data_IF_422227344391
#
_entry.id   IF_422227344391
#
_cell.length_a   1.000
_cell.length_b   1.000
_cell.length_c   1.000
_cell.angle_alpha   90.00
_cell.angle_beta   90.00
_cell.angle_gamma   90.00
#
_symmetry.space_group_name_H-M   'P 1'
#
loop_
_entity.id
_entity.type
_entity.pdbx_description
1 polymer ?
#
# COMPACT_ATOMS: atom_id res chain seq x y z
N UNK A 1 -13.05 -37.24 29.10
CA UNK A 1 -14.48 -36.52 29.02
C UNK A 1 -14.34 -35.39 27.87
N UNK A 2 -15.23 -35.83 26.55
CA UNK A 2 -15.14 -35.00 25.71
C UNK A 2 -15.54 -33.74 26.65
N UNK A 3 -15.15 -32.66 26.59
CA UNK A 3 -14.71 -31.07 26.28
C UNK A 3 -16.27 -30.41 25.39
N UNK A 4 -17.32 -30.65 25.61
CA UNK A 4 -18.25 -30.29 24.87
C UNK A 4 -18.11 -28.79 24.21
N UNK A 5 -17.51 -28.35 23.13
CA UNK A 5 -16.99 -27.11 22.88
C UNK A 5 -18.14 -26.13 22.70
N UNK A 6 -18.02 -25.31 23.75
CA UNK A 6 -19.36 -24.11 23.89
C UNK A 6 -19.13 -22.81 23.32
N UNK A 7 -19.86 -22.44 22.01
CA UNK A 7 -19.48 -21.07 21.71
C UNK A 7 -19.65 -20.12 22.43
N UNK A 8 -20.35 -20.38 23.28
CA UNK A 8 -20.51 -19.08 24.34
C UNK A 8 -18.84 -18.95 25.14
N UNK A 9 -18.33 -20.02 25.62
CA UNK A 9 -17.29 -19.85 26.05
C UNK A 9 -16.16 -19.02 25.28
N UNK A 10 -16.32 -19.71 24.14
CA UNK A 10 -14.92 -19.01 23.15
C UNK A 10 -15.55 -17.55 22.93
N UNK A 11 -16.50 -17.11 22.65
CA UNK A 11 -16.94 -15.63 22.41
C UNK A 11 -16.64 -15.12 23.94
N UNK A 12 -16.74 -15.54 25.08
CA UNK A 12 -15.91 -14.90 26.36
C UNK A 12 -14.40 -14.54 26.27
N UNK A 13 -13.91 -15.55 26.36
CA UNK A 13 -12.60 -15.81 25.83
C UNK A 13 -12.01 -14.74 25.13
N UNK A 14 -12.85 -14.71 23.97
CA UNK A 14 -12.12 -13.88 23.13
C UNK A 14 -12.11 -12.12 23.24
N UNK A 15 -13.25 -12.04 24.19
CA UNK A 15 -13.58 -10.56 24.43
C UNK A 15 -12.62 -10.40 25.68
N UNK A 16 -12.97 -11.40 26.45
CA UNK A 16 -11.37 -11.10 27.80
C UNK A 16 -10.30 -11.33 27.48
N UNK A 17 -9.61 -11.91 26.63
CA UNK A 17 -7.45 -11.93 26.10
C UNK A 17 -7.40 -11.63 25.04
N UNK A 18 -8.46 -11.22 23.79
CA UNK A 18 -8.26 -10.54 22.71
C UNK A 18 -8.36 -9.17 22.24
N UNK A 19 -9.53 -9.10 22.74
CA UNK A 19 -10.28 -7.39 23.31
C UNK A 19 -10.16 -7.00 24.38
N UNK A 20 -9.46 -7.07 25.58
CA UNK A 20 -9.48 -6.64 26.91
C UNK A 20 -10.77 -6.21 27.50
N UNK A 21 -11.68 -7.00 27.57
CA UNK A 21 -13.37 -6.60 28.19
C UNK A 21 -13.92 -5.15 27.13
N UNK A 22 -13.49 -5.10 25.77
CA UNK A 22 -14.03 -4.16 25.03
C UNK A 22 -14.37 -4.41 23.61
N UNK A 23 -15.16 -4.81 23.12
CA UNK A 23 -15.57 -5.10 22.07
C UNK A 23 -16.50 -4.03 21.32
N UNK A 24 -15.72 -3.16 19.75
CA UNK A 24 -16.64 -3.04 19.14
C UNK A 24 -17.64 -3.26 18.75
N UNK A 25 -18.43 -2.54 18.28
CA UNK A 25 -20.22 -2.63 17.64
C UNK A 25 -20.68 -3.57 16.82
N UNK A 26 -19.12 -3.64 15.23
CA UNK A 26 -19.05 -4.71 14.43
C UNK A 26 -18.40 -5.67 15.11
N UNK A 27 -17.41 -5.72 15.59
CA UNK A 27 -16.97 -7.59 16.58
C UNK A 27 -17.59 -7.65 16.90
N UNK A 28 -18.50 -7.40 17.78
CA UNK A 28 -19.63 -7.84 18.71
C UNK A 28 -21.20 -8.67 18.16
N UNK A 29 -20.97 -7.78 16.86
CA UNK A 29 -22.14 -8.45 15.80
C UNK A 29 -21.64 -9.55 15.02
N UNK A 30 -20.02 -9.48 15.20
CA UNK A 30 -19.47 -10.74 14.44
C UNK A 30 -19.59 -12.05 15.49
N UNK A 31 -19.06 -11.59 16.70
CA UNK A 31 -19.20 -12.89 17.35
C UNK A 31 -20.51 -13.45 17.84
N UNK A 32 -21.46 -12.52 17.99
CA UNK A 32 -22.42 -13.09 18.05
C UNK A 32 -22.84 -13.94 16.55
N UNK A 33 -22.93 -13.66 15.58
CA UNK A 33 -23.01 -14.42 14.33
C UNK A 33 -22.05 -15.91 14.60
N UNK A 34 -20.55 -15.70 15.01
CA UNK A 34 -19.71 -16.57 15.56
C UNK A 34 -20.54 -17.53 16.10
N UNK A 35 -21.08 -17.51 17.15
CA UNK A 35 -21.76 -18.27 18.23
C UNK A 35 -23.00 -18.82 17.44
N UNK A 36 -24.03 -17.97 16.13
CA UNK A 36 -25.22 -18.71 16.22
C UNK A 36 -24.62 -19.92 14.92
N UNK A 37 -23.30 -19.93 14.13
CA UNK A 37 -22.47 -20.82 12.95
C UNK A 37 -22.12 -21.80 14.13
N UNK A 38 -21.66 -21.99 15.28
CA UNK A 38 -21.21 -22.64 16.25
C UNK A 38 -22.34 -23.82 16.20
N UNK A 39 -23.11 -23.48 16.77
CA UNK A 39 -24.22 -23.71 17.03
C UNK A 39 -24.71 -24.60 15.95
N UNK A 40 -24.48 -24.20 14.55
CA UNK A 40 -25.67 -25.02 13.52
C UNK A 40 -25.16 -26.54 13.36
N UNK A 41 -26.03 -27.02 13.19
CA UNK A 41 -25.38 -28.25 12.53
C UNK A 41 -24.45 -28.96 11.35
N UNK A 42 -23.72 -29.82 11.60
CA UNK A 42 -22.61 -30.37 9.91
C UNK A 42 -23.53 -30.05 8.76
N UNK A 43 -24.75 -30.69 8.79
CA UNK A 43 -25.59 -30.75 7.74
C UNK A 43 -25.80 -29.19 7.02
N UNK A 44 -26.23 -28.13 7.97
CA UNK A 44 -26.84 -26.70 7.60
C UNK A 44 -25.32 -26.17 6.97
N UNK A 45 -24.17 -26.16 7.41
CA UNK A 45 -22.88 -25.57 6.58
C UNK A 45 -23.30 -25.41 5.38
N UNK A 46 -23.31 -27.14 4.72
CA UNK A 46 -23.26 -26.68 3.34
C UNK A 46 -24.19 -25.77 2.38
N UNK A 47 -25.61 -25.51 2.92
CA UNK A 47 -26.23 -24.29 2.77
C UNK A 47 -26.36 -22.95 3.09
N UNK A 48 -25.52 -22.67 3.38
CA UNK A 48 -24.72 -20.99 3.83
C UNK A 48 -25.33 -20.49 2.50
N UNK A 49 -25.58 -19.37 2.49
CA UNK A 49 -25.29 -18.41 1.00
C UNK A 49 -24.00 -17.94 0.89
N UNK A 50 -23.60 -16.86 2.22
CA UNK A 50 -22.56 -16.79 2.37
C UNK A 50 -21.13 -17.30 2.43
N UNK A 51 -20.04 -16.83 1.12
CA UNK A 51 -19.20 -17.40 0.79
C UNK A 51 -18.15 -17.84 2.05
N UNK A 52 -17.95 -16.42 3.11
CA UNK A 52 -17.21 -16.24 4.04
C UNK A 52 -17.71 -17.05 5.67
N UNK A 53 -19.26 -16.91 5.42
CA UNK A 53 -19.91 -17.97 6.80
C UNK A 53 -19.52 -19.41 6.34
N UNK A 54 -18.90 -19.67 5.10
CA UNK A 54 -18.94 -21.36 5.11
C UNK A 54 -17.42 -21.27 5.26
N UNK A 55 -16.46 -20.30 4.99
CA UNK A 55 -15.04 -20.49 5.48
C UNK A 55 -14.84 -20.78 6.94
N UNK A 56 -15.75 -19.91 7.94
CA UNK A 56 -16.18 -20.16 9.15
C UNK A 56 -16.47 -21.07 9.58
N UNK A 57 -17.48 -21.76 8.87
CA UNK A 57 -17.95 -23.35 9.04
C UNK A 57 -17.11 -24.58 8.97
N UNK A 58 -16.26 -24.14 7.78
CA UNK A 58 -15.40 -25.56 7.85
C UNK A 58 -14.03 -25.74 8.95
N UNK A 59 -13.95 -24.09 9.06
CA UNK A 59 -13.15 -23.85 10.69
C UNK A 59 -13.52 -25.20 11.59
N UNK A 60 -14.65 -24.42 12.40
CA UNK A 60 -15.77 -25.71 12.99
C UNK A 60 -15.54 -26.75 12.84
N UNK A 61 -15.66 -27.35 11.99
CA UNK A 61 -16.19 -28.27 11.43
C UNK A 61 -14.69 -29.34 11.71
N UNK A 62 -13.56 -28.39 11.26
CA UNK A 62 -12.61 -29.69 11.15
C UNK A 62 -12.29 -29.33 12.92
N UNK A 63 -12.47 -28.49 13.90
CA UNK A 63 -12.09 -28.88 15.41
C UNK A 63 -13.37 -29.70 15.62
N UNK A 64 -15.05 -29.86 15.55
CA UNK A 64 -15.93 -30.77 15.37
C UNK A 64 -15.39 -32.21 15.53
N UNK A 65 -14.96 -32.60 14.06
CA UNK A 65 -15.12 -33.72 13.67
C UNK A 65 -13.23 -34.36 13.91
N UNK A 66 -12.49 -33.58 13.95
CA UNK A 66 -10.49 -33.79 14.22
C UNK A 66 -10.83 -33.86 15.71
N UNK A 67 -9.83 -34.38 16.35
CA UNK A 67 -9.23 -34.54 17.81
C UNK A 67 -8.32 -33.57 17.85
N UNK A 68 -8.50 -31.90 17.12
CA UNK A 68 -8.22 -30.70 17.58
C UNK A 68 -8.49 -30.07 19.04
N UNK A 69 -7.06 -29.38 19.75
CA UNK A 69 -7.97 -28.62 20.93
C UNK A 69 -7.84 -27.71 20.61
N UNK A 70 -9.29 -26.92 20.68
CA UNK A 70 -9.44 -24.96 21.03
C UNK A 70 -8.58 -24.38 21.01
N UNK A 71 -7.88 -24.75 22.61
CA UNK A 71 -7.28 -23.92 23.23
C UNK A 71 -6.06 -23.83 23.35
N UNK A 72 -5.61 -25.02 22.28
CA UNK A 72 -3.85 -24.77 22.24
C UNK A 72 -3.79 -25.49 20.23
N UNK A 73 -4.14 -25.06 19.31
CA UNK A 73 -4.30 -25.36 18.20
C UNK A 73 -2.54 -25.72 17.71
N UNK A 74 -2.22 -27.05 17.01
CA UNK A 74 -1.54 -27.36 16.14
C UNK A 74 -1.79 -26.81 14.79
N UNK A 75 -1.00 -25.75 14.40
CA UNK A 75 -1.44 -24.79 13.08
C UNK A 75 -0.52 -25.97 12.17
N UNK A 76 0.54 -26.62 12.52
CA UNK A 76 1.25 -27.96 11.33
C UNK A 76 -0.25 -28.75 10.95
N UNK A 77 -0.78 -29.63 12.00
CA UNK A 77 -2.13 -30.56 11.17
C UNK A 77 -3.18 -29.35 11.03
N UNK A 78 -3.17 -28.42 11.68
CA UNK A 78 -4.27 -27.61 10.85
C UNK A 78 -4.81 -27.28 9.27
N UNK A 79 -3.33 -26.85 9.29
CA UNK A 79 -3.03 -26.69 8.19
C UNK A 79 -2.93 -27.98 7.02
N UNK A 80 -2.78 -28.91 7.25
CA UNK A 80 -2.94 -30.01 6.76
C UNK A 80 -4.64 -30.51 6.19
N UNK A 81 -5.36 -30.78 7.39
CA UNK A 81 -6.67 -30.68 7.08
C UNK A 81 -7.26 -29.98 6.71
N UNK A 82 -6.85 -28.35 7.30
CA UNK A 82 -7.74 -27.32 6.59
C UNK A 82 -7.40 -27.68 4.59
N UNK A 83 -6.34 -27.59 4.32
CA UNK A 83 -6.35 -27.47 2.81
C UNK A 83 -6.26 -29.00 2.33
N UNK A 84 -6.94 -29.91 2.76
CA UNK A 84 -7.18 -31.14 2.17
C UNK A 84 -9.39 -30.48 2.24
N UNK A 85 -9.59 -29.95 3.19
CA UNK A 85 -10.99 -30.07 2.93
C UNK A 85 -11.38 -28.41 2.15
N UNK A 86 -10.82 -27.83 2.20
CA UNK A 86 -10.31 -26.34 1.03
C UNK A 86 -10.96 -27.15 -0.38
N UNK A 87 -10.03 -28.05 -0.90
CA UNK A 87 -10.28 -29.20 -2.25
C UNK A 87 -11.36 -29.63 -2.26
N UNK A 88 -12.21 -30.23 -1.20
CA UNK A 88 -13.32 -30.37 -1.01
C UNK A 88 -14.45 -30.24 -1.61
N UNK A 89 -14.66 -28.86 -1.14
CA UNK A 89 -15.49 -27.90 -0.76
C UNK A 89 -15.90 -27.09 -1.75
N UNK A 90 -16.96 -26.94 -2.25
CA UNK A 90 -16.95 -26.03 -3.34
C UNK A 90 -17.60 -24.81 -2.59
N UNK A 91 -17.79 -23.41 -3.12
CA UNK A 91 -18.14 -22.31 -3.00
C UNK A 91 -17.68 -21.56 -2.16
N UNK A 92 -16.37 -21.46 -1.42
CA UNK A 92 -15.84 -21.12 -0.39
C UNK A 92 -14.97 -19.78 -0.48
N UNK A 93 -15.08 -18.55 0.05
CA UNK A 93 -14.30 -17.30 -0.21
C UNK A 93 -12.50 -17.68 -0.61
N UNK A 94 -12.03 -17.91 -1.49
CA UNK A 94 -10.57 -18.63 -1.23
C UNK A 94 -9.91 -17.33 -1.37
N UNK A 95 -9.75 -16.62 -1.26
CA UNK A 95 -9.10 -14.98 -0.89
C UNK A 95 -8.92 -15.14 0.54
N UNK A 96 -9.92 -14.99 1.33
CA UNK A 96 -9.69 -15.26 2.83
C UNK A 96 -9.20 -16.51 3.55
N UNK A 97 -9.55 -17.88 2.99
CA UNK A 97 -8.98 -18.71 3.58
C UNK A 97 -7.47 -18.61 3.19
N UNK A 98 -7.05 -18.25 1.93
CA UNK A 98 -5.67 -18.23 1.68
C UNK A 98 -5.13 -16.58 2.52
N UNK A 99 -5.65 -15.68 2.87
CA UNK A 99 -5.21 -14.77 3.77
C UNK A 99 -4.80 -15.65 5.41
N UNK A 100 -5.95 -16.81 5.69
CA UNK A 100 -5.97 -17.20 6.80
C UNK A 100 -5.05 -18.18 6.75
N UNK A 101 -4.51 -19.02 6.17
CA UNK A 101 -3.27 -19.90 5.49
C UNK A 101 -2.17 -19.38 6.12
N UNK A 102 -1.53 -18.14 4.86
CA UNK A 102 -0.74 -16.85 5.27
C UNK A 102 -0.25 -16.99 6.60
N UNK A 103 -1.44 -16.15 7.51
CA UNK A 103 -1.30 -16.00 8.86
C UNK A 103 -0.55 -16.99 9.84
N UNK A 104 -1.18 -18.21 9.53
CA UNK A 104 -1.25 -19.37 10.18
C UNK A 104 0.54 -19.55 9.85
N UNK A 105 0.78 -19.53 8.84
CA UNK A 105 2.38 -19.93 7.89
C UNK A 105 3.45 -18.43 8.92
N UNK A 106 2.72 -17.36 8.86
CA UNK A 106 3.75 -16.38 9.37
C UNK A 106 3.66 -16.45 11.21
N UNK A 107 2.68 -17.05 11.69
CA UNK A 107 2.82 -17.92 12.98
C UNK A 107 3.69 -18.93 13.33
N UNK A 108 3.62 -19.91 12.78
CA UNK A 108 4.83 -20.59 12.47
C UNK A 108 6.06 -20.38 12.15
N UNK A 109 6.58 -19.45 10.96
CA UNK A 109 7.61 -18.85 11.14
C UNK A 109 8.14 -17.85 11.68
N UNK A 110 7.75 -17.53 12.91
CA UNK A 110 7.56 -16.27 13.89
C UNK A 110 7.97 -17.41 15.18
N UNK A 111 7.11 -18.55 15.41
CA UNK A 111 8.09 -19.32 16.51
C UNK A 111 9.47 -20.24 15.96
N UNK A 112 9.50 -20.64 14.56
CA UNK A 112 10.75 -21.25 14.06
C UNK A 112 11.67 -19.98 14.43
N UNK A 113 11.47 -18.83 14.15
CA UNK A 113 12.86 -18.02 13.91
C UNK A 113 12.69 -17.73 15.64
N UNK A 114 11.83 -17.51 16.54
CA UNK A 114 12.25 -17.67 17.91
C UNK A 114 13.00 -18.75 18.68
N UNK A 115 12.66 -19.79 17.88
CA UNK A 115 13.57 -20.94 17.95
C UNK A 115 14.75 -21.03 18.01
N UNK A 116 15.15 -20.43 16.50
CA UNK A 116 16.25 -20.47 16.30
C UNK A 116 17.29 -19.51 16.42
N UNK A 117 16.55 -18.05 16.87
CA UNK A 117 17.50 -17.48 18.13
C UNK A 117 17.56 -17.52 19.37
N UNK A 118 16.49 -18.55 20.69
CA UNK A 118 17.04 -19.16 21.19
C UNK A 118 18.49 -19.72 20.98
N UNK A 119 17.95 -21.37 20.26
CA UNK A 119 19.16 -21.85 19.67
C UNK A 119 20.27 -21.43 19.51
N UNK A 120 20.59 -19.98 18.38
CA UNK A 120 21.80 -19.49 18.96
C UNK A 120 22.15 -18.69 19.80
N UNK A 121 21.36 -18.59 20.92
CA UNK A 121 21.67 -17.74 22.08
C UNK A 121 22.39 -18.69 23.36
N UNK A 122 21.88 -20.41 23.07
CA UNK A 122 21.93 -20.80 23.79
C UNK A 122 24.18 -21.68 23.17
N UNK A 123 24.25 -21.53 22.34
CA UNK A 123 26.04 -21.47 21.68
C UNK A 123 26.58 -20.16 21.93
N UNK A 124 26.01 -19.07 22.45
CA UNK A 124 26.54 -18.11 22.78
C UNK A 124 27.64 -18.17 23.84
N UNK A 125 26.73 -19.11 24.91
CA UNK A 125 27.26 -19.16 26.24
C UNK A 125 27.98 -20.18 26.08
N UNK A 126 28.51 -20.62 25.24
CA UNK A 126 29.63 -22.07 24.72
C UNK A 126 30.87 -21.32 24.35
N UNK A 127 30.97 -20.57 23.51
CA UNK A 127 31.57 -19.40 23.00
C UNK A 127 32.43 -18.53 24.30
N UNK A 128 33.52 -18.69 24.70
CA UNK A 128 34.21 -17.69 25.51
C UNK A 128 33.85 -17.36 27.02
N UNK A 129 33.97 -18.48 27.98
CA UNK A 129 34.65 -18.48 29.00
C UNK A 129 36.30 -19.40 28.54
N UNK A 130 36.93 -18.53 27.81
CA UNK A 130 38.52 -18.51 27.94
C UNK A 130 38.66 -18.98 29.73
N UNK A 131 38.36 -19.46 30.31
CA UNK A 131 38.82 -19.27 31.78
C UNK A 131 40.32 -19.05 31.43
N UNK A 132 40.75 -17.73 31.71
CA UNK A 132 42.32 -17.60 31.90
C UNK A 132 42.54 -17.85 33.47
N UNK A 133 42.86 -19.07 33.24
CA UNK A 133 43.94 -20.08 34.79
C UNK A 133 44.97 -19.27 35.22
N UNK A 134 44.67 -18.02 36.02
CA UNK A 134 45.87 -17.28 36.31
C UNK A 134 45.60 -17.24 38.17
N UNK A 135 45.08 -18.17 38.63
CA UNK A 135 45.22 -18.43 40.06
C UNK A 135 45.32 -19.91 40.70
N UNK A 136 46.34 -19.82 41.69
CA UNK A 136 46.55 -21.74 42.13
C UNK A 136 45.30 -22.62 42.49
N UNK A 137 45.38 -23.52 42.63
CA UNK A 137 44.48 -24.37 43.39
C UNK A 137 43.89 -23.83 44.94
N UNK A 138 44.13 -22.31 45.78
CA UNK A 138 43.71 -22.09 46.57
C UNK A 138 42.53 -21.02 46.19
N UNK A 139 41.52 -21.45 45.47
CA UNK A 139 40.32 -20.26 45.18
C UNK A 139 39.67 -20.18 47.01
N UNK A 140 40.21 -19.03 47.84
CA UNK A 140 39.11 -18.32 48.38
C UNK A 140 38.12 -18.44 48.04
N UNK A 141 37.10 -20.03 48.79
CA UNK A 141 36.36 -20.09 48.61
C UNK A 141 35.47 -19.11 49.46
N UNK A 142 34.50 -17.81 49.18
CA UNK A 142 33.96 -17.19 49.98
C UNK A 142 32.96 -18.37 50.82
N UNK A 143 33.03 -17.62 51.92
CA UNK A 143 32.10 -18.16 53.48
C UNK A 143 30.96 -18.56 53.11
N UNK A 144 30.10 -17.44 52.26
CA UNK A 144 28.51 -17.81 51.33
C UNK A 144 28.57 -19.11 50.61
N UNK A 145 30.18 -19.44 49.81
CA UNK A 145 30.23 -20.76 48.82
C UNK A 145 29.94 -21.48 49.31
N UNK A 146 30.90 -21.79 51.02
CA UNK A 146 30.55 -22.89 51.28
C UNK A 146 29.49 -23.04 52.14
N UNK A 147 28.77 -22.38 52.70
CA UNK A 147 27.80 -22.09 53.31
C UNK A 147 26.43 -22.54 52.30
N UNK A 148 26.16 -22.22 50.86
CA UNK A 148 25.39 -22.40 50.13
C UNK A 148 25.66 -24.31 49.53
N UNK A 149 26.80 -24.59 49.44
CA UNK A 149 27.13 -26.17 49.04
C UNK A 149 26.54 -27.21 50.29
N UNK A 150 27.39 -26.24 51.35
CA UNK A 150 26.52 -27.33 52.91
C UNK A 150 25.41 -27.67 53.15
N UNK A 151 24.76 -26.40 52.45
CA UNK A 151 22.99 -26.44 52.73
C UNK A 151 22.36 -27.00 51.87
N UNK A 152 22.85 -27.45 50.69
CA UNK A 152 22.32 -28.21 49.68
C UNK A 152 22.49 -29.38 50.09
N UNK A 153 23.52 -29.84 50.62
CA UNK A 153 24.02 -31.18 50.96
C UNK A 153 23.28 -31.96 52.10
N UNK A 154 23.17 -30.96 53.41
CA UNK A 154 22.12 -31.14 54.09
C UNK A 154 20.85 -30.73 54.09
N UNK A 155 20.11 -30.48 53.34
CA UNK A 155 18.79 -30.17 52.62
C UNK A 155 18.11 -29.13 53.28
N UNK A 156 19.08 -28.13 54.15
CA UNK A 156 18.79 -26.94 54.53
C UNK A 156 18.10 -25.84 53.48
N UNK A 157 18.62 -26.03 52.36
CA UNK A 157 18.45 -25.16 51.31
C UNK A 157 17.25 -25.72 50.46
N UNK A 158 16.88 -26.62 50.70
CA UNK A 158 15.61 -27.48 50.04
C UNK A 158 14.15 -26.90 49.81
N UNK A 159 13.88 -25.93 50.54
CA UNK A 159 12.89 -24.58 50.57
C UNK A 159 13.12 -23.83 49.25
N UNK A 160 14.43 -23.02 49.14
CA UNK A 160 15.01 -21.99 48.49
C UNK A 160 15.77 -22.64 47.14
N UNK A 161 16.22 -24.12 46.58
CA UNK A 161 16.06 -24.69 45.12
C UNK A 161 15.26 -24.64 44.48
N UNK A 162 14.00 -25.32 44.81
CA UNK A 162 12.78 -25.36 43.65
C UNK A 162 13.11 -23.46 43.07
N UNK A 163 12.95 -22.36 44.09
CA UNK A 163 13.12 -21.07 43.46
C UNK A 163 14.10 -20.97 42.46
N UNK A 164 15.46 -20.97 42.74
CA UNK A 164 16.52 -20.85 41.74
C UNK A 164 16.57 -21.52 41.05
N UNK A 165 15.85 -23.27 40.17
CA UNK A 165 15.80 -23.30 39.38
C UNK A 165 14.19 -22.88 38.56
N UNK A 166 13.60 -22.40 39.29
CA UNK A 166 12.26 -21.64 38.76
C UNK A 166 12.41 -21.18 37.78
N UNK A 167 13.72 -20.23 37.54
CA UNK A 167 13.86 -18.73 37.07
C UNK A 167 15.04 -19.70 35.86
N UNK A 168 15.24 -20.65 35.76
CA UNK A 168 16.29 -21.14 34.43
C UNK A 168 15.50 -22.44 33.39
N UNK A 169 14.31 -23.06 34.05
CA UNK A 169 13.68 -24.28 33.32
C UNK A 169 11.67 -23.43 33.07
N UNK A 170 11.88 -22.30 33.27
CA UNK A 170 10.55 -22.01 32.45
C UNK A 170 10.67 -21.88 31.51
N UNK A 171 10.64 -22.44 30.25
CA UNK A 171 10.51 -22.50 29.08
C UNK A 171 9.53 -21.00 28.92
N UNK A 172 9.75 -19.43 28.06
CA UNK A 172 8.99 -18.79 27.92
C UNK A 172 8.46 -19.56 26.05
N UNK A 173 7.38 -20.36 26.39
CA UNK A 173 6.72 -21.00 25.77
C UNK A 173 5.91 -19.46 25.14
N UNK A 174 6.31 -19.43 23.69
CA UNK A 174 5.16 -18.68 22.60
C UNK A 174 3.76 -18.89 23.20
N UNK A 175 2.88 -18.07 23.88
CA UNK A 175 1.20 -18.19 24.05
C UNK A 175 1.06 -19.14 22.80
N UNK A 176 -0.33 -20.23 23.50
CA UNK A 176 -0.67 -21.34 22.50
C UNK A 176 -1.96 -20.56 21.75
N UNK A 177 -1.76 -20.70 20.31
CA UNK A 177 -2.79 -20.15 19.29
C UNK A 177 -3.80 -20.84 19.73
N UNK A 178 -4.96 -20.37 20.20
CA UNK A 178 -6.41 -20.37 20.01
C UNK A 178 -7.31 -20.00 19.07
N UNK A 179 -8.02 -21.27 18.95
CA UNK A 179 -9.32 -21.05 17.91
C UNK A 179 -9.79 -19.38 17.54
N UNK A 180 -10.10 -18.91 18.68
CA UNK A 180 -10.53 -17.56 18.78
C UNK A 180 -9.82 -16.94 18.02
N UNK A 181 -8.39 -16.71 18.15
CA UNK A 181 -7.43 -16.49 17.43
C UNK A 181 -7.54 -16.60 15.96
N UNK A 182 -7.82 -17.57 15.35
CA UNK A 182 -8.19 -18.16 14.12
C UNK A 182 -9.30 -17.54 13.13
N UNK A 183 -10.22 -17.72 14.03
CA UNK A 183 -11.48 -16.75 13.55
C UNK A 183 -11.36 -15.12 13.79
N UNK A 184 -10.89 -14.41 14.53
CA UNK A 184 -10.55 -12.70 14.73
C UNK A 184 -9.62 -12.86 13.41
N UNK A 185 -8.83 -13.86 13.26
CA UNK A 185 -7.82 -13.35 11.77
C UNK A 185 -8.47 -14.17 11.00
N UNK A 186 -9.45 -14.49 10.49
CA UNK A 186 -9.91 -14.61 9.41
C UNK A 186 -10.93 -13.63 9.35
N UNK A 187 -11.54 -12.99 10.49
CA UNK A 187 -12.39 -11.77 10.09
C UNK A 187 -11.37 -10.81 9.65
N UNK A 188 -10.70 -10.63 9.87
CA UNK A 188 -9.60 -9.67 9.71
C UNK A 188 -8.94 -9.79 7.98
N UNK A 189 -8.68 -11.19 7.57
CA UNK A 189 -8.51 -11.41 6.39
C UNK A 189 -9.76 -11.32 5.48
N UNK A 190 -11.04 -11.45 5.93
CA UNK A 190 -12.16 -11.04 5.17
C UNK A 190 -12.65 -9.64 4.78
N UNK A 191 -12.27 -9.16 5.84
CA UNK A 191 -12.03 -6.97 6.05
C UNK A 191 -11.08 -6.55 4.98
N UNK A 192 -9.83 -7.18 5.15
CA UNK A 192 -9.36 -6.73 4.36
C UNK A 192 -9.43 -7.52 2.34
N UNK A 193 -10.17 -8.56 2.28
CA UNK A 193 -10.02 -9.21 0.85
C UNK A 193 -11.51 -8.46 0.38
N UNK A 194 -12.59 -7.62 1.19
CA UNK A 194 -13.40 -6.68 0.71
C UNK A 194 -13.13 -5.48 0.41
N UNK A 195 -11.58 -4.70 1.34
CA UNK A 195 -11.13 -3.25 1.06
C UNK A 195 -10.97 -3.43 -0.66
N UNK A 196 -9.90 -4.68 -0.69
CA UNK A 196 -9.22 -5.03 -1.66
C UNK A 196 -10.06 -4.77 -3.36
N UNK A 197 -11.60 -5.94 -2.79
CA UNK A 197 -12.50 -5.89 -4.00
C UNK A 197 -12.92 -4.35 -4.54
N UNK A 198 -13.01 -3.84 -3.57
CA UNK A 198 -13.75 -1.90 -3.49
C UNK A 198 -12.61 -1.28 -4.13
N UNK A 199 -11.50 -1.44 -3.81
CA UNK A 199 -10.41 -0.26 -4.39
C UNK A 199 -10.16 -1.16 -6.01
N UNK A 200 -10.47 -2.29 -6.44
CA UNK A 200 -10.36 -3.02 -7.44
C UNK A 200 -11.05 -2.33 -8.45
N UNK A 201 -12.60 -2.42 -7.89
CA UNK A 201 -13.43 -1.42 -8.67
C UNK A 201 -13.84 -0.28 -8.99
N UNK A 202 -13.07 0.70 -7.95
CA UNK A 202 -12.63 1.65 -7.98
C UNK A 202 -11.86 2.17 -8.94
N UNK A 203 -10.81 1.48 -8.88
CA UNK A 203 -9.51 1.07 -10.04
C UNK A 203 -10.29 1.02 -11.29
N UNK A 204 -11.02 0.06 -11.40
CA UNK A 204 -11.68 -0.10 -12.95
C UNK A 204 -12.47 0.65 -13.36
N UNK A 205 -13.83 1.06 -12.62
CA UNK A 205 -14.47 2.69 -13.19
C UNK A 205 -12.95 3.43 -13.21
N UNK A 206 -12.52 4.15 -12.38
CA UNK A 206 -10.98 5.52 -13.04
C UNK A 206 -11.11 4.76 -14.07
N UNK A 207 -10.28 3.54 -14.63
CA UNK A 207 -9.84 3.30 -15.98
C UNK A 207 -10.58 3.62 -16.83
N UNK A 208 -12.15 3.32 -16.99
CA UNK A 208 -13.30 3.47 -17.66
C UNK A 208 -13.64 4.66 -17.91
N UNK A 209 -13.27 5.74 -16.84
CA UNK A 209 -13.47 6.73 -17.04
C UNK A 209 -12.59 7.51 -17.64
N UNK A 210 -11.07 7.28 -17.74
CA UNK A 210 -10.08 7.52 -18.21
C UNK A 210 -10.13 7.45 -20.10
N UNK A 211 -10.77 6.43 -20.07
CA UNK A 211 -10.40 5.86 -21.46
C UNK A 211 -11.64 6.94 -21.95
N UNK A 212 -12.95 6.38 -21.48
CA UNK A 212 -14.20 7.39 -22.32
C UNK A 212 -13.44 9.01 -22.76
N UNK A 213 -12.64 9.30 -21.22
CA UNK A 213 -12.23 10.90 -21.62
C UNK A 213 -11.14 10.84 -22.47
N UNK A 214 -10.23 9.77 -22.29
CA UNK A 214 -9.09 9.70 -23.65
C UNK A 214 -9.88 9.89 -25.05
N UNK A 215 -10.78 9.04 -25.56
CA UNK A 215 -11.66 8.75 -26.74
C UNK A 215 -12.29 10.04 -26.95
N UNK A 216 -13.06 10.73 -25.74
CA UNK A 216 -13.84 12.28 -26.16
C UNK A 216 -12.65 13.11 -26.30
N UNK A 217 -11.26 13.63 -26.16
CA UNK A 217 -9.77 13.85 -26.52
C UNK A 217 -9.44 13.44 -27.83
N UNK A 218 -9.49 11.99 -27.89
CA UNK A 218 -8.80 11.54 -29.39
C UNK A 218 -9.40 12.33 -30.60
N UNK A 219 -10.79 13.06 -30.33
CA UNK A 219 -11.31 13.54 -31.75
C UNK A 219 -10.35 14.95 -31.76
N UNK A 220 -9.91 15.65 -31.09
CA UNK A 220 -9.50 17.21 -30.68
C UNK A 220 -7.80 17.00 -30.94
N UNK A 221 -7.04 15.97 -30.75
CA UNK A 221 -5.69 15.84 -31.01
C UNK A 221 -5.39 15.80 -32.58
N UNK A 222 -6.20 17.01 -32.95
CA UNK A 222 -4.45 17.17 -34.50
C UNK A 222 -3.33 17.48 -33.51
N UNK A 223 -2.38 17.12 -34.34
CA UNK A 223 -1.10 17.62 -34.07
C UNK A 223 -1.43 18.85 -33.32
N UNK A 224 -1.06 19.63 -32.49
CA UNK A 224 -0.73 20.97 -32.08
C UNK A 224 1.02 20.57 -32.43
N UNK A 225 1.19 21.71 -33.77
CA UNK A 225 2.31 21.93 -34.41
C UNK A 225 2.28 23.25 -33.53
N UNK A 226 2.73 23.24 -32.55
CA UNK A 226 3.57 24.32 -31.67
C UNK A 226 4.11 25.14 -32.45
N UNK A 227 5.10 24.73 -33.25
CA UNK A 227 6.10 25.79 -33.85
C UNK A 227 4.95 26.55 -35.18
N UNK A 228 4.28 25.69 -35.62
CA UNK A 228 3.48 26.44 -36.65
C UNK A 228 2.15 27.73 -35.93
N UNK A 229 1.93 27.23 -34.79
CA UNK A 229 1.02 27.89 -34.06
C UNK A 229 1.62 29.42 -33.89
N UNK A 230 3.39 29.14 -33.24
CA UNK A 230 4.03 30.01 -32.82
C UNK A 230 4.50 31.17 -33.83
N UNK A 231 4.63 30.41 -35.55
CA UNK A 231 4.27 30.95 -36.53
C UNK A 231 3.48 32.11 -36.77
N UNK A 232 2.26 31.42 -36.60
CA UNK A 232 1.27 32.33 -37.09
C UNK A 232 0.42 33.33 -35.98
N UNK A 233 0.94 33.13 -34.80
CA UNK A 233 0.68 34.02 -33.37
C UNK A 233 2.06 35.72 -34.00
N UNK A 234 3.12 35.37 -34.55
CA UNK A 234 4.34 36.33 -34.87
C UNK A 234 4.00 37.11 -36.05
N UNK A 235 3.24 36.14 -37.17
CA UNK A 235 3.29 36.85 -38.43
C UNK A 235 1.87 37.67 -37.76
N UNK A 236 0.42 37.55 -37.21
CA UNK A 236 -0.56 38.19 -36.95
C UNK A 236 -0.05 39.62 -36.03
N UNK A 237 0.82 39.38 -35.08
CA UNK A 237 1.80 40.39 -34.23
C UNK A 237 2.54 41.38 -35.67
N UNK A 238 3.40 40.75 -35.95
CA UNK A 238 3.86 41.70 -37.31
C UNK A 238 2.71 42.50 -37.97
N UNK A 239 1.88 41.84 -38.49
CA UNK A 239 0.39 42.23 -39.34
C UNK A 239 0.39 43.61 -38.70
N UNK A 240 -0.01 43.54 -37.39
CA UNK A 240 -1.09 44.47 -35.89
C UNK A 240 -0.23 45.48 -35.88
N UNK A 241 1.32 45.36 -35.69
CA UNK A 241 2.41 46.28 -35.19
C UNK A 241 3.07 47.33 -36.55
N UNK A 242 2.50 46.75 -37.80
CA UNK A 242 2.45 47.37 -39.28
C UNK A 242 4.51 47.90 -39.53
N UNK A 243 4.99 46.73 -38.90
CA UNK A 243 6.55 46.73 -39.10
C UNK A 243 7.35 48.27 -37.74
N UNK A 244 5.99 48.35 -37.91
CA UNK A 244 6.87 49.52 -36.65
C UNK A 244 7.10 49.12 -35.00
N UNK A 245 6.98 48.19 -34.65
CA UNK A 245 7.13 47.06 -33.40
C UNK A 245 6.55 48.18 -32.17
N UNK A 246 5.17 48.81 -32.79
CA UNK A 246 4.07 49.11 -31.72
C UNK A 246 3.75 47.99 -31.22
N UNK A 247 3.19 48.30 -29.66
CA UNK A 247 2.77 47.13 -28.86
C UNK A 247 1.04 46.61 -28.98
N UNK A 248 1.21 45.62 -28.76
CA UNK A 248 -0.21 45.27 -29.98
C UNK A 248 -0.99 44.45 -28.52
N UNK A 249 -2.13 44.71 -28.42
CA UNK A 249 -3.12 43.76 -27.51
C UNK A 249 -3.22 42.23 -27.61
N UNK A 250 -2.93 41.50 -26.61
CA UNK A 250 -3.42 40.17 -26.95
C UNK A 250 -4.85 39.96 -27.26
N UNK A 251 -5.88 40.63 -26.79
CA UNK A 251 -7.27 40.80 -27.32
C UNK A 251 -7.10 40.77 -28.76
N UNK A 252 -6.86 41.35 -29.20
CA UNK A 252 -6.72 41.87 -31.02
C UNK A 252 -6.25 40.40 -31.36
N UNK A 253 -5.01 39.94 -30.98
CA UNK A 253 -4.44 38.75 -31.82
C UNK A 253 -5.47 37.61 -31.88
N UNK A 254 -6.03 37.18 -30.35
CA UNK A 254 -7.21 36.07 -30.52
C UNK A 254 -8.13 36.61 -31.49
N UNK A 255 -9.04 37.85 -31.18
CA UNK A 255 -9.52 38.02 -32.06
C UNK A 255 -9.60 37.59 -33.90
N UNK A 256 -8.21 38.07 -34.42
CA UNK A 256 -7.79 37.58 -35.36
C UNK A 256 -7.48 36.05 -35.53
N UNK A 257 -7.00 35.35 -34.53
CA UNK A 257 -6.89 33.81 -35.07
C UNK A 257 -8.25 33.12 -34.45
N UNK A 258 -9.35 34.15 -34.17
CA UNK A 258 -10.60 33.50 -33.64
C UNK A 258 -11.19 33.35 -35.12
N UNK A 259 -10.73 34.77 -35.89
CA UNK A 259 -11.14 34.57 -37.01
C UNK A 259 -11.23 33.58 -38.44
N UNK A 260 -9.45 33.69 -38.20
CA UNK A 260 -8.78 32.17 -39.15
C UNK A 260 -9.34 30.53 -38.82
N UNK A 261 -9.55 30.91 -37.40
CA UNK A 261 -10.09 29.37 -37.37
C UNK A 261 -11.32 29.23 -37.59
N UNK A 262 -12.58 30.33 -37.64
CA UNK A 262 -13.85 29.71 -38.06
C UNK A 262 -13.35 29.72 -39.32
N UNK A 263 -12.93 30.75 -40.60
CA UNK A 263 -12.70 30.63 -41.51
C UNK A 263 -12.46 28.75 -42.10
N UNK A 264 -11.84 28.35 -40.90
CA UNK A 264 -11.61 26.93 -41.50
C UNK A 264 -12.18 25.60 -41.61
N UNK A 265 -13.62 26.49 -40.63
CA UNK A 265 -14.62 25.68 -40.54
C UNK A 265 -15.21 24.87 -39.09
N UNK A 266 -14.35 25.41 -38.14
CA UNK A 266 -14.28 25.39 -36.80
C UNK A 266 -15.45 26.44 -36.03
N UNK A 267 -16.69 25.74 -35.24
CA UNK A 267 -17.51 26.10 -34.32
C UNK A 267 -16.99 27.54 -33.67
N UNK A 268 -18.05 28.65 -33.37
CA UNK A 268 -17.73 29.34 -33.19
C UNK A 268 -17.03 29.26 -31.75
N UNK A 269 -17.51 28.45 -30.80
CA UNK A 269 -17.02 28.72 -29.12
C UNK A 269 -15.83 27.44 -29.25
N UNK A 270 -15.78 26.73 -30.34
CA UNK A 270 -14.27 25.77 -30.41
C UNK A 270 -13.34 26.54 -30.35
N UNK A 271 -13.47 27.68 -32.09
CA UNK A 271 -12.80 28.57 -32.05
C UNK A 271 -12.37 29.57 -31.07
N UNK A 272 -12.94 29.98 -30.48
CA UNK A 272 -12.77 30.87 -29.39
C UNK A 272 -11.71 30.51 -28.18
N UNK A 273 -12.03 29.38 -27.87
CA UNK A 273 -11.35 28.53 -27.02
C UNK A 273 -10.27 28.00 -26.95
N UNK A 274 -10.36 27.50 -28.49
CA UNK A 274 -8.74 27.16 -28.89
C UNK A 274 -7.60 28.37 -29.08
N UNK A 275 -8.25 29.00 -30.00
CA UNK A 275 -7.55 30.72 -30.20
C UNK A 275 -7.06 31.42 -28.98
N UNK A 276 -7.48 31.28 -27.90
CA UNK A 276 -7.61 31.97 -26.29
C UNK A 276 -6.23 31.33 -25.76
N UNK A 277 -6.55 30.08 -25.76
CA UNK A 277 -5.37 28.77 -24.94
C UNK A 277 -3.45 29.51 -25.87
N UNK A 278 -4.56 28.82 -27.78
CA UNK A 278 -3.10 29.25 -28.22
C UNK A 278 -2.22 30.68 -28.43
N UNK A 279 -3.25 31.54 -28.36
CA UNK A 279 -2.50 33.11 -28.39
C UNK A 279 -1.79 33.02 -27.07
N UNK A 280 -1.99 32.71 -25.86
CA UNK A 280 -1.60 32.94 -24.84
C UNK A 280 -0.52 31.94 -24.56
N UNK A 281 -0.43 31.06 -24.67
CA UNK A 281 0.82 29.55 -24.95
C UNK A 281 1.78 30.29 -25.93
N UNK A 282 1.43 30.73 -26.91
CA UNK A 282 2.33 31.37 -28.09
C UNK A 282 3.32 32.64 -27.42
N UNK A 283 2.16 33.33 -26.64
CA UNK A 283 2.93 34.62 -26.26
C UNK A 283 4.27 34.58 -25.09
N UNK A 284 3.65 33.68 -24.15
CA UNK A 284 4.84 32.83 -23.44
C UNK A 284 5.67 32.34 -24.16
N UNK A 285 5.90 31.44 -24.97
CA UNK A 285 6.86 31.03 -25.76
C UNK A 285 7.49 32.28 -26.78
N UNK A 286 6.81 32.78 -27.32
CA UNK A 286 7.75 33.90 -28.07
C UNK A 286 8.40 35.28 -27.41
N UNK A 287 8.02 35.06 -25.59
CA UNK A 287 8.55 35.76 -24.66
C UNK A 287 10.00 34.96 -23.76
N UNK A 288 9.78 34.33 -23.78
CA UNK A 288 10.71 33.46 -23.61
C UNK A 288 12.03 32.94 -24.04
N UNK A 289 11.46 32.37 -25.75
CA UNK A 289 12.67 32.58 -26.85
C UNK A 289 12.78 33.47 -27.39
N UNK A 290 12.98 35.07 -26.76
CA UNK A 290 13.25 36.26 -26.96
C UNK A 290 12.66 37.24 -28.69
N UNK A 291 11.64 36.31 -28.91
CA UNK A 291 10.62 37.28 -30.23
C UNK A 291 10.33 38.46 -30.01
N UNK A 292 9.44 38.82 -28.72
CA UNK A 292 8.67 39.47 -28.56
C UNK A 292 8.65 39.81 -26.60
N UNK A 293 8.70 41.05 -26.72
CA UNK A 293 8.26 41.39 -25.12
C UNK A 293 6.89 41.42 -24.61
N UNK A 294 6.64 41.08 -23.19
CA UNK A 294 5.16 41.04 -22.46
C UNK A 294 5.36 42.05 -21.88
N UNK A 295 4.31 42.98 -21.80
CA UNK A 295 4.15 43.95 -20.41
C UNK A 295 2.20 44.08 -20.41
N UNK A 296 2.17 43.99 -18.96
CA UNK A 296 0.83 44.29 -18.41
C UNK A 296 0.87 45.30 -17.83
N UNK A 297 -0.24 46.19 -18.01
CA UNK A 297 -0.48 47.40 -17.48
C UNK A 297 -1.13 47.00 -15.62
N UNK A 298 -1.10 48.20 -14.99
CA UNK A 298 -1.20 47.88 -13.46
C UNK A 298 -2.85 47.85 -12.99
N UNK A 299 -3.16 46.90 -12.55
CA UNK A 299 -4.25 46.27 -11.84
C UNK A 299 -4.30 44.75 -12.23
N UNK A 300 -5.80 44.07 -11.67
CA UNK A 300 -6.53 42.70 -11.62
C UNK A 300 -6.48 42.46 -12.99
N UNK A 301 -7.21 43.38 -13.85
CA UNK A 301 -7.34 43.20 -15.31
C UNK A 301 -7.05 43.88 -16.11
N UNK A 302 -5.41 44.46 -15.90
CA UNK A 302 -4.59 44.82 -16.61
C UNK A 302 -4.25 44.53 -18.12
N UNK A 303 -4.39 45.38 -19.41
CA UNK A 303 -4.26 44.69 -20.94
C UNK A 303 -2.96 44.22 -20.93
N UNK A 304 -3.03 43.13 -21.24
CA UNK A 304 -1.66 42.29 -22.11
C UNK A 304 -1.13 42.56 -23.12
N UNK A 305 -0.05 43.38 -23.39
CA UNK A 305 0.70 44.12 -24.97
C UNK A 305 2.04 43.42 -24.89
N UNK A 306 1.80 42.55 -26.24
CA UNK A 306 3.00 42.12 -26.42
C UNK A 306 4.10 43.20 -27.88
N UNK A 307 5.00 43.19 -27.57
CA UNK A 307 6.03 44.34 -28.52
C UNK A 307 6.87 43.32 -29.46
N UNK A 308 6.84 43.13 -30.69
CA UNK A 308 8.22 42.79 -31.61
C UNK A 308 9.67 43.16 -31.10
N UNK A 309 10.16 42.69 -30.56
CA UNK A 309 11.84 43.03 -30.63
C UNK A 309 12.54 42.88 -32.08
N UNK A 310 12.05 42.25 -33.20
CA UNK A 310 12.92 42.02 -34.60
C UNK A 310 12.28 42.57 -35.82
N UNK A 311 12.57 43.95 -35.70
CA UNK A 311 11.61 44.68 -37.21
C UNK A 311 12.35 44.69 -38.13
N UNK A 312 13.47 44.07 -38.35
CA UNK A 312 14.27 43.90 -39.88
C UNK A 312 14.10 42.37 -40.31
N UNK A 313 13.50 41.68 -39.61
CA UNK A 313 13.99 40.28 -40.00
C UNK A 313 12.31 39.38 -40.70
N UNK A 314 11.83 39.00 -41.38
CA UNK A 314 10.76 38.72 -42.40
C UNK A 314 10.62 37.17 -42.34
N UNK A 315 11.62 36.50 -42.10
CA UNK A 315 11.44 35.07 -41.84
C UNK A 315 11.46 34.30 -40.60
N UNK A 316 10.79 33.83 -40.38
CA UNK A 316 10.35 33.06 -38.90
C UNK A 316 10.93 31.72 -38.78
N UNK A 317 11.66 31.66 -39.30
CA UNK A 317 12.39 30.26 -39.84
C UNK A 317 13.79 30.56 -39.62
N UNK A 318 14.32 31.61 -40.21
CA UNK A 318 15.57 32.13 -40.31
C UNK A 318 15.81 32.55 -39.07
N UNK A 319 14.32 33.54 -38.33
CA UNK A 319 15.25 34.22 -36.99
C UNK A 319 15.17 32.88 -35.66
N UNK A 320 14.31 31.78 -36.25
CA UNK A 320 14.20 31.08 -34.96
C UNK A 320 15.88 30.12 -35.31
N UNK A 321 16.14 30.05 -35.90
CA UNK A 321 17.47 28.98 -36.36
C UNK A 321 18.96 30.29 -36.09
N UNK A 322 18.31 31.71 -35.46
CA UNK A 322 19.29 32.21 -35.27
C UNK A 322 19.34 32.47 -33.81
N UNK A 323 17.93 32.67 -33.24
CA UNK A 323 17.70 33.02 -31.81
C UNK A 323 17.44 31.71 -30.79
N UNK A 324 17.59 30.32 -31.42
CA UNK A 324 17.45 29.22 -30.98
C UNK A 324 18.30 28.29 -31.49
N UNK A 325 18.93 27.99 -31.75
CA UNK A 325 20.12 26.58 -32.95
C UNK A 325 19.37 25.58 -32.40
N UNK A 326 19.05 24.90 -32.83
CA UNK A 326 18.79 23.46 -32.44
C UNK A 326 20.21 22.95 -31.91
N UNK A 327 20.35 22.74 -30.92
CA UNK A 327 21.91 21.98 -30.38
C UNK A 327 21.38 20.50 -30.92
N UNK A 328 22.34 20.19 -31.77
CA UNK A 328 22.74 19.03 -32.17
C UNK A 328 22.89 18.09 -30.91
N UNK A 329 22.01 17.50 -30.48
CA UNK A 329 22.31 16.38 -29.11
C UNK A 329 22.99 15.51 -29.45
N UNK A 330 24.25 15.44 -29.45
CA UNK A 330 25.54 14.51 -29.28
C UNK A 330 25.22 13.79 -28.47
N UNK A 331 23.88 12.71 -28.04
CA UNK A 331 24.17 11.91 -27.60
C UNK A 331 24.54 10.61 -27.94
N UNK A 332 26.14 10.32 -28.00
CA UNK A 332 26.56 9.71 -28.38
C UNK A 332 27.91 9.07 -27.39
N UNK A 333 27.49 8.76 -26.53
CA UNK A 333 28.72 7.95 -25.61
C UNK A 333 27.48 7.24 -24.30
N UNK A 334 27.36 6.39 -24.77
CA UNK A 334 26.86 4.63 -24.08
C UNK A 334 27.45 3.74 -24.52
N UNK A 335 29.10 3.51 -24.74
CA UNK A 335 29.27 2.19 -24.52
C UNK A 335 30.95 2.40 -24.02
N UNK A 336 30.76 2.24 -22.62
CA UNK A 336 32.02 1.53 -22.52
C UNK A 336 32.65 1.25 -21.12
#
# INVERSE_FOLDING_TARGET
MMTVFDGQAMRDDIVVRLLGGEADLETSRYLDRLVELATLEEAEHQFLIDPFDRSVALVFQLFQSSDLDPWDVDLSSFLEMFNERIKESENIDLPTCGRLVRMAWCILRGQASTLMERQERAFDYEEEEIWDFDGGWEADFDDADYNFSVGVLTGAADEVLPQMFEGRIHRDESRPVTLGELLMGLQAAGRLAEEQRLREQIAKERREAHTRARERFSGSLHVEDLEEDLRRTWEALRDRSEGSGKPVELRTLVDEMTKKSIDSGLNHDEAEAEAQVTALVSALFLTHRGYANLTQEKGRNGRILLKDLWKDDDDFTALTERLNPEMLNMEGFADV
#
